data_IF_148110715662
#
_entry.id   IF_148110715662
#
_cell.length_a   1.000
_cell.length_b   1.000
_cell.length_c   1.000
_cell.angle_alpha   90.00
_cell.angle_beta   90.00
_cell.angle_gamma   90.00
#
_symmetry.space_group_name_H-M   'P 1'
#
loop_
_entity.id
_entity.type
_entity.pdbx_description
1 polymer ?
#
# COMPACT_ATOMS: atom_id res chain seq x y z
N UNK A 1 7.19 25.84 -10.44
CA UNK A 1 8.30 26.43 -8.89
C UNK A 1 7.72 26.76 -8.13
N UNK A 2 6.59 26.83 -7.72
CA UNK A 2 5.44 26.82 -6.72
C UNK A 2 5.24 25.41 -5.57
N UNK A 3 5.19 24.44 -6.86
CA UNK A 3 4.86 23.51 -6.15
C UNK A 3 6.01 22.75 -5.60
N UNK A 4 7.33 22.93 -6.06
CA UNK A 4 8.81 22.44 -5.61
C UNK A 4 9.17 23.13 -4.35
N UNK A 5 8.08 24.53 -4.16
CA UNK A 5 8.68 25.04 -2.97
C UNK A 5 7.84 24.52 -1.54
N UNK A 6 6.41 24.31 -2.40
CA UNK A 6 5.31 23.88 -1.43
C UNK A 6 5.81 22.21 -0.94
N UNK A 7 6.78 21.31 -1.77
CA UNK A 7 6.79 20.02 -1.37
C UNK A 7 7.86 19.93 -0.52
N UNK A 8 9.14 21.13 -0.72
CA UNK A 8 10.20 21.31 0.59
C UNK A 8 9.62 21.50 1.99
N UNK A 9 8.95 23.05 1.95
CA UNK A 9 8.00 23.16 3.03
C UNK A 9 7.72 22.04 4.32
N UNK A 10 6.62 21.24 3.24
CA UNK A 10 6.26 20.57 3.99
C UNK A 10 7.32 19.24 4.58
N UNK A 11 8.34 18.85 3.89
CA UNK A 11 9.36 18.06 4.52
C UNK A 11 9.55 18.59 5.95
N UNK A 12 10.22 19.39 5.97
CA UNK A 12 10.84 20.91 7.26
C UNK A 12 9.32 21.09 8.18
N UNK A 13 8.32 20.86 7.71
CA UNK A 13 7.19 20.77 8.83
C UNK A 13 7.08 19.58 9.54
N UNK A 14 7.47 18.36 9.35
CA UNK A 14 7.27 17.13 9.95
C UNK A 14 5.60 16.85 9.96
N UNK A 15 5.01 17.11 8.40
CA UNK A 15 3.64 17.05 8.21
C UNK A 15 3.54 16.13 7.08
N UNK A 16 2.27 15.40 7.10
CA UNK A 16 1.86 14.58 6.18
C UNK A 16 0.17 15.09 5.79
N UNK A 17 -0.16 14.94 4.24
CA UNK A 17 -1.29 15.13 3.96
C UNK A 17 -2.08 13.73 4.12
N UNK A 18 -3.06 13.93 4.94
CA UNK A 18 -3.83 12.81 5.75
C UNK A 18 -5.37 12.86 5.40
N UNK A 19 -5.47 12.17 4.07
CA UNK A 19 -6.85 11.74 3.83
C UNK A 19 -8.16 11.12 4.92
N UNK A 20 -7.38 10.01 5.49
CA UNK A 20 -8.12 9.38 6.62
C UNK A 20 -6.75 8.55 7.89
N UNK A 21 -7.31 7.94 8.37
CA UNK A 21 -6.26 7.37 9.81
C UNK A 21 -7.25 6.29 10.66
N UNK A 22 -7.34 5.57 11.11
CA UNK A 22 -8.53 4.34 11.55
C UNK A 22 -7.81 3.08 12.13
N UNK A 23 -7.64 2.41 13.18
CA UNK A 23 -7.68 1.51 13.40
C UNK A 23 -9.05 0.63 13.02
N UNK A 24 -8.53 -0.89 12.58
CA UNK A 24 -9.29 -1.89 12.33
C UNK A 24 -8.37 -3.12 11.91
N UNK A 25 -9.04 -3.97 10.67
CA UNK A 25 -8.31 -5.05 10.26
C UNK A 25 -7.50 -4.80 8.71
N UNK A 26 -6.25 -5.86 9.00
CA UNK A 26 -5.69 -5.50 7.19
C UNK A 26 -6.82 -6.74 6.74
N UNK A 27 -7.35 -5.98 5.47
CA UNK A 27 -8.30 -6.90 5.09
C UNK A 27 -7.32 -7.58 3.80
N UNK A 28 -6.21 -7.42 3.76
CA UNK A 28 -5.16 -8.34 2.57
C UNK A 28 -3.82 -8.81 2.50
N UNK A 29 -3.45 -9.68 1.57
CA UNK A 29 -2.33 -10.29 2.06
C UNK A 29 -1.64 -11.28 2.80
N UNK A 30 -0.76 -10.92 3.37
CA UNK A 30 -0.17 -12.09 4.63
C UNK A 30 -0.29 -11.70 5.75
N UNK A 31 -1.05 -10.36 6.22
CA UNK A 31 -1.65 -9.68 7.62
C UNK A 31 -3.11 -9.68 7.33
N UNK A 32 -3.77 -10.41 6.56
CA UNK A 32 -5.00 -10.47 6.72
C UNK A 32 -6.11 -10.93 7.70
N UNK A 33 -6.79 -10.24 8.48
CA UNK A 33 -7.25 -10.91 9.78
C UNK A 33 -6.78 -9.62 11.20
N UNK A 34 -5.42 -9.47 10.69
CA UNK A 34 -4.60 -9.21 11.90
C UNK A 34 -5.33 -7.57 12.51
N UNK A 35 -5.15 -7.10 13.36
CA UNK A 35 -5.48 -5.88 13.89
C UNK A 35 -4.42 -4.65 13.61
N UNK A 36 -4.63 -3.83 12.47
CA UNK A 36 -3.55 -2.91 12.31
C UNK A 36 -4.45 -1.34 12.15
N UNK A 37 -3.03 0.07 12.60
CA UNK A 37 -3.98 1.12 12.32
C UNK A 37 -3.36 1.58 10.86
N UNK A 38 -4.41 1.95 10.15
CA UNK A 38 -4.24 2.54 8.39
C UNK A 38 -3.77 3.91 8.96
N UNK A 39 -2.92 4.62 7.99
CA UNK A 39 -2.52 6.07 7.71
C UNK A 39 -3.14 5.98 5.81
N UNK A 40 -3.94 6.48 5.63
CA UNK A 40 -4.09 7.05 4.26
C UNK A 40 -3.65 8.44 3.62
N UNK A 41 -2.85 8.10 3.05
CA UNK A 41 -2.22 9.55 2.68
C UNK A 41 -2.49 10.03 1.20
N UNK A 42 -3.47 11.47 0.97
CA UNK A 42 -3.47 12.19 0.10
C UNK A 42 -2.14 12.27 -1.21
N UNK A 43 -2.69 12.31 -2.20
CA UNK A 43 -1.25 12.55 -3.34
C UNK A 43 -0.60 11.00 -4.08
N UNK A 44 -1.53 11.23 -5.61
CA UNK A 44 -1.29 10.31 -6.86
C UNK A 44 -0.66 10.86 -7.49
N UNK A 45 -0.03 10.11 -8.50
CA UNK A 45 0.88 10.13 -9.71
C UNK A 45 0.65 9.18 -10.57
N UNK A 46 -0.11 7.90 -10.43
CA UNK A 46 -0.35 6.99 -10.99
C UNK A 46 -1.28 6.96 -12.18
N UNK A 47 -2.41 7.16 -11.80
CA UNK A 47 -3.65 7.19 -12.57
C UNK A 47 -4.64 6.03 -12.84
N UNK A 48 -4.54 5.35 -11.91
CA UNK A 48 -5.41 3.77 -12.41
C UNK A 48 -6.54 4.28 -12.57
N UNK A 49 -7.17 3.70 -13.98
CA UNK A 49 -8.19 3.85 -14.10
C UNK A 49 -9.17 3.46 -13.19
N UNK A 50 -9.26 1.87 -12.50
CA UNK A 50 -10.27 0.97 -11.99
C UNK A 50 -9.78 1.69 -10.27
N UNK A 51 -8.75 2.71 -10.04
CA UNK A 51 -8.72 2.75 -8.34
C UNK A 51 -10.21 3.39 -7.81
N UNK A 52 -10.11 2.83 -6.30
CA UNK A 52 -11.38 2.56 -5.72
C UNK A 52 -11.05 3.62 -4.92
N UNK A 53 -10.23 4.58 -4.50
CA UNK A 53 -9.59 5.51 -3.87
C UNK A 53 -9.32 6.95 -4.26
N UNK A 54 -10.24 7.32 -5.34
CA UNK A 54 -9.80 8.73 -6.16
C UNK A 54 -9.84 9.89 -5.92
N UNK A 55 -10.64 10.03 -4.67
CA UNK A 55 -10.12 11.30 -3.38
C UNK A 55 -8.84 11.35 -2.84
N UNK A 56 -7.93 10.21 -3.03
CA UNK A 56 -7.14 10.26 -2.48
C UNK A 56 -5.74 11.18 -3.66
N UNK A 57 -6.20 11.06 -4.77
CA UNK A 57 -5.03 11.46 -5.97
C UNK A 57 -5.01 13.00 -5.58
N UNK A 58 -6.06 13.91 -5.19
CA UNK A 58 -5.66 15.58 -5.07
C UNK A 58 -5.04 15.80 -3.89
N UNK A 59 -3.58 15.88 -3.52
CA UNK A 59 -3.17 15.87 -2.20
C UNK A 59 -3.54 17.45 -1.03
N UNK A 60 -3.47 17.84 -2.27
CA UNK A 60 -3.93 19.77 -1.45
C UNK A 60 -5.46 19.52 -0.74
N UNK A 61 -6.05 18.37 -1.27
CA UNK A 61 -8.11 18.54 -0.62
C UNK A 61 -7.81 17.92 0.93
N UNK A 62 -6.57 17.21 1.08
CA UNK A 62 -6.56 16.81 2.36
C UNK A 62 -5.79 17.30 3.59
N UNK A 63 -5.97 17.41 4.80
CA UNK A 63 -5.77 18.01 5.96
C UNK A 63 -4.03 17.64 6.44
N UNK A 64 -3.36 18.59 6.75
CA UNK A 64 -2.24 18.54 7.19
C UNK A 64 -2.20 18.09 8.19
N UNK A 65 -1.52 17.02 8.78
CA UNK A 65 -1.53 16.40 10.11
C UNK A 65 0.11 16.14 10.37
N UNK A 66 0.28 16.88 11.63
CA UNK A 66 1.63 16.37 12.29
C UNK A 66 2.21 14.84 12.84
N UNK A 67 3.48 14.47 12.39
CA UNK A 67 3.50 13.20 12.64
C UNK A 67 3.34 13.00 13.91
N UNK A 68 3.46 13.74 14.82
CA UNK A 68 3.67 13.68 16.46
C UNK A 68 2.26 13.73 16.94
N UNK A 69 1.06 14.34 15.97
CA UNK A 69 -0.37 13.84 16.14
C UNK A 69 -1.00 12.60 15.81
N UNK A 70 -0.04 12.13 14.52
CA UNK A 70 -0.35 10.64 14.24
C UNK A 70 -0.11 9.32 14.93
N UNK A 71 1.42 9.85 15.33
CA UNK A 71 2.03 8.68 16.44
C UNK A 71 0.87 8.93 17.34
N UNK A 72 0.96 9.90 18.45
CA UNK A 72 -0.09 10.05 19.22
C UNK A 72 -1.97 9.62 18.77
N UNK A 73 -2.63 9.07 17.68
CA UNK A 73 -3.53 8.39 17.73
C UNK A 73 -3.32 7.14 17.57
N UNK A 74 -2.41 6.63 16.79
CA UNK A 74 -1.75 5.05 17.05
C UNK A 74 -1.67 4.70 17.99
N UNK A 75 -0.45 5.25 19.37
CA UNK A 75 -0.09 4.96 20.34
C UNK A 75 -1.61 4.78 21.68
N UNK A 76 -2.52 5.76 21.13
CA UNK A 76 -3.55 5.24 21.92
C UNK A 76 -4.62 4.62 21.69
N UNK A 77 -4.36 3.54 20.94
CA UNK A 77 -4.87 2.43 20.57
C UNK A 77 -3.89 0.81 21.13
N UNK A 78 -4.42 0.19 21.01
CA UNK A 78 -3.44 -1.34 20.66
C UNK A 78 -2.91 -1.52 19.86
N UNK A 79 -2.93 -1.10 18.89
CA UNK A 79 -2.19 -1.82 17.59
C UNK A 79 -0.91 -1.73 17.57
N UNK A 80 -0.03 -3.30 17.00
CA UNK A 80 1.32 -3.23 17.23
C UNK A 80 1.96 -2.92 15.67
N UNK A 81 1.24 -2.68 14.90
CA UNK A 81 1.37 -2.08 13.54
C UNK A 81 0.72 -0.94 12.44
N UNK A 82 1.19 -0.59 12.04
CA UNK A 82 0.96 0.53 11.47
C UNK A 82 0.71 0.50 9.78
N UNK A 83 -0.16 0.42 9.00
CA UNK A 83 -0.25 0.34 7.25
C UNK A 83 -0.49 1.59 6.58
N UNK A 84 1.01 1.81 6.32
CA UNK A 84 1.25 3.54 5.56
C UNK A 84 0.67 3.16 3.86
N UNK A 85 -0.69 3.98 3.73
CA UNK A 85 -1.02 3.58 2.34
C UNK A 85 -1.31 4.94 1.63
N UNK A 86 -2.53 4.74 0.82
CA UNK A 86 -3.07 6.11 0.49
C UNK A 86 -3.28 6.42 -1.08
N UNK A 87 -2.89 7.50 -1.69
CA UNK A 87 -2.51 7.56 -3.24
C UNK A 87 -1.65 6.92 -3.25
N UNK A 88 0.08 7.07 -3.50
CA UNK A 88 1.19 6.99 -3.15
C UNK A 88 1.77 7.17 -2.60
N UNK A 89 1.81 6.58 -1.32
CA UNK A 89 2.68 6.96 -0.20
C UNK A 89 4.41 7.26 -0.85
N UNK A 90 4.85 6.73 -1.30
CA UNK A 90 6.39 7.04 -1.95
C UNK A 90 6.46 8.64 -2.43
N UNK A 91 5.29 8.74 -2.80
CA UNK A 91 5.53 10.47 -2.85
C UNK A 91 5.56 11.05 -1.98
N UNK A 92 5.78 10.97 -0.42
CA UNK A 92 6.10 11.58 0.44
C UNK A 92 7.82 11.30 1.42
N UNK A 93 8.13 11.80 1.96
CA UNK A 93 9.31 11.22 2.77
C UNK A 93 8.96 10.78 4.16
N UNK A 94 8.88 9.40 4.22
CA UNK A 94 8.26 8.91 5.31
C UNK A 94 9.69 8.37 6.33
N UNK A 95 10.66 9.09 6.10
CA UNK A 95 11.68 8.87 7.59
C UNK A 95 11.39 8.81 8.67
N UNK A 96 10.68 10.27 9.10
CA UNK A 96 10.24 10.70 10.26
C UNK A 96 9.17 9.78 10.69
N UNK A 97 7.89 9.76 9.81
CA UNK A 97 7.15 8.89 10.37
C UNK A 97 7.64 7.16 10.86
N UNK A 98 8.38 6.56 10.20
CA UNK A 98 8.80 5.15 10.58
C UNK A 98 9.74 5.32 11.95
N UNK A 99 10.34 6.54 11.61
CA UNK A 99 11.14 6.14 13.12
C UNK A 99 10.97 6.48 14.24
N UNK A 100 9.57 7.49 14.33
CA UNK A 100 8.92 7.67 15.60
C UNK A 100 8.06 6.50 15.67
N UNK A 101 7.18 5.67 15.05
CA UNK A 101 6.34 4.60 15.14
C UNK A 101 7.07 3.32 15.37
N UNK A 102 8.69 3.40 15.17
CA UNK A 102 9.48 2.31 15.73
C UNK A 102 9.80 2.65 16.92
N UNK A 103 10.13 3.94 17.24
CA UNK A 103 10.25 4.05 18.89
C UNK A 103 9.85 3.84 19.56
N UNK A 104 7.89 3.85 19.32
CA UNK A 104 7.21 3.34 19.93
C UNK A 104 6.35 1.91 20.38
N UNK A 105 7.20 1.07 19.61
CA UNK A 105 7.45 -0.68 19.11
C UNK A 105 6.18 -0.82 18.36
N UNK A 106 5.83 -0.16 17.22
CA UNK A 106 4.63 -0.06 16.25
C UNK A 106 5.86 -0.56 14.97
N UNK A 107 5.26 -2.04 14.73
CA UNK A 107 5.52 -2.37 13.27
C UNK A 107 4.72 -1.44 11.91
N UNK A 108 6.22 -1.27 11.46
CA UNK A 108 5.67 -0.70 9.55
C UNK A 108 5.55 -1.31 8.71
N UNK A 109 4.63 -1.07 8.02
CA UNK A 109 3.79 -1.40 6.80
C UNK A 109 3.64 -0.73 5.67
N UNK A 110 3.92 -1.09 4.21
CA UNK A 110 3.58 0.14 3.47
C UNK A 110 3.26 -0.77 2.16
N UNK A 111 1.93 0.07 1.78
CA UNK A 111 1.73 -0.72 0.42
C UNK A 111 1.83 0.50 -0.66
N UNK A 112 2.70 0.21 -1.58
CA UNK A 112 2.74 0.99 -2.58
C UNK A 112 2.70 0.30 -4.04
N UNK A 113 2.67 1.00 -4.99
CA UNK A 113 2.86 0.57 -6.70
C UNK A 113 4.09 0.91 -7.10
N UNK A 114 5.14 1.22 -6.04
CA UNK A 114 6.24 1.08 -6.33
C UNK A 114 7.37 2.34 -7.17
N UNK A 115 6.53 3.10 -7.62
CA UNK A 115 6.48 4.09 -8.97
C UNK A 115 7.44 5.83 -8.58
N UNK A 116 7.89 5.54 -7.20
CA UNK A 116 8.68 6.45 -6.70
C UNK A 116 9.72 5.58 -5.50
N UNK A 117 10.60 6.64 -5.02
CA UNK A 117 11.46 6.07 -4.40
C UNK A 117 11.45 5.66 -2.93
N UNK A 118 12.19 4.54 -2.45
CA UNK A 118 11.65 4.38 -1.47
C UNK A 118 12.71 5.15 -0.23
N UNK A 119 11.70 5.46 0.84
CA UNK A 119 11.66 6.34 1.77
C UNK A 119 11.02 5.58 2.93
N UNK A 120 11.76 5.90 4.15
CA UNK A 120 10.99 5.43 5.21
C UNK A 120 12.15 3.95 5.71
N UNK A 121 11.91 3.40 6.94
CA UNK A 121 12.35 2.04 7.44
C UNK A 121 11.43 1.21 7.81
N UNK A 122 10.92 0.22 7.38
CA UNK A 122 9.72 -0.64 6.75
C UNK A 122 10.23 -1.68 6.95
N UNK A 123 9.24 -2.37 8.17
CA UNK A 123 9.18 -4.04 8.40
C UNK A 123 8.57 -4.86 7.46
N UNK A 124 7.80 -4.61 6.64
CA UNK A 124 7.30 -4.99 5.72
C UNK A 124 6.77 -4.01 4.56
N UNK A 125 7.11 -4.34 3.46
CA UNK A 125 6.98 -3.66 1.84
C UNK A 125 5.64 -4.27 1.00
N UNK A 126 4.82 -4.29 0.81
CA UNK A 126 3.47 -5.08 0.24
C UNK A 126 3.90 -3.82 -1.27
N UNK A 127 4.46 -4.19 -2.37
CA UNK A 127 4.54 -3.82 -3.82
C UNK A 127 3.31 -4.45 -4.50
N UNK A 128 2.09 -3.78 -5.35
CA UNK A 128 1.40 -3.56 -5.76
C UNK A 128 1.67 -2.57 -7.44
N UNK A 129 2.07 -3.12 -8.03
CA UNK A 129 3.03 -2.98 -9.35
C UNK A 129 1.43 -2.20 -9.93
N UNK A 130 1.96 -1.22 -10.44
CA UNK A 130 0.64 -0.80 -11.92
C UNK A 130 1.18 -0.34 -13.09
N UNK A 131 0.11 -0.86 -14.32
CA UNK A 131 0.78 -0.86 -15.41
C UNK A 131 0.63 0.74 -15.56
N UNK A 132 0.34 1.31 -15.38
CA UNK A 132 -0.27 2.82 -15.51
C UNK A 132 1.17 3.72 -15.06
N UNK A 133 2.11 2.96 -14.38
CA UNK A 133 3.43 3.55 -14.13
C UNK A 133 4.19 2.31 -13.43
N UNK A 134 5.60 2.26 -14.11
CA UNK A 134 6.07 1.13 -13.84
C UNK A 134 7.00 1.63 -12.39
N UNK A 135 6.64 0.19 -11.23
CA UNK A 135 7.74 -0.08 -10.10
C UNK A 135 9.11 0.62 -10.40
N UNK A 136 10.29 1.33 -9.73
CA UNK A 136 11.22 1.28 -9.41
C UNK A 136 12.22 0.09 -9.44
N UNK A 137 13.16 -0.25 -9.79
CA UNK A 137 13.78 -1.86 -10.07
C UNK A 137 14.32 -1.71 -8.25
N UNK A 138 14.86 -0.86 -7.45
CA UNK A 138 15.06 -1.34 -6.45
C UNK A 138 14.06 -1.34 -5.06
N UNK A 139 12.90 -0.51 -5.83
CA UNK A 139 11.87 -1.53 -4.65
C UNK A 139 10.88 -2.41 -4.86
N UNK A 140 11.81 -3.40 -6.34
CA UNK A 140 11.31 -4.54 -6.42
C UNK A 140 12.10 -5.63 -5.62
N UNK A 141 13.58 -5.23 -5.24
CA UNK A 141 14.16 -5.96 -4.67
C UNK A 141 14.07 -6.16 -3.31
N UNK A 142 13.18 -4.84 -2.31
CA UNK A 142 12.58 -4.98 -0.99
C UNK A 142 11.62 -5.23 -0.61
N UNK A 143 10.59 -5.72 -1.84
CA UNK A 143 9.38 -6.22 -1.87
C UNK A 143 9.51 -7.42 -0.57
N UNK A 144 8.59 -7.37 0.15
CA UNK A 144 8.37 -8.66 0.95
C UNK A 144 7.20 -9.37 0.55
N UNK A 145 6.63 -8.34 0.10
CA UNK A 145 5.04 -9.26 -0.77
C UNK A 145 4.97 -8.35 -1.85
N UNK A 146 4.58 -9.40 -3.43
CA UNK A 146 4.04 -8.97 -4.40
C UNK A 146 2.39 -9.02 -4.55
N UNK A 147 1.85 -8.40 -4.42
CA UNK A 147 -0.19 -8.33 -5.05
C UNK A 147 -0.05 -8.04 -6.34
N UNK A 148 -0.32 -9.02 -6.94
CA UNK A 148 -0.72 -8.56 -8.38
C UNK A 148 -2.46 -8.07 -8.51
N UNK A 149 -3.37 -6.90 -8.63
CA UNK A 149 -4.23 -7.02 -9.23
C UNK A 149 -4.82 -7.58 -10.14
N UNK A 150 -5.50 -8.73 -10.77
CA UNK A 150 -6.13 -9.00 -11.66
C UNK A 150 -7.85 -8.36 -12.15
N UNK A 151 -7.26 -7.83 -12.86
CA UNK A 151 -8.78 -7.08 -13.87
C UNK A 151 -9.12 -7.83 -14.67
N UNK A 152 -8.48 -9.01 -15.47
CA UNK A 152 -8.33 -9.58 -16.74
C UNK A 152 -7.68 -10.78 -16.66
N UNK A 153 -7.82 -11.78 -17.73
CA UNK A 153 -6.81 -12.67 -17.83
C UNK A 153 -5.59 -12.57 -18.35
N UNK A 154 -4.90 -11.29 -19.16
CA UNK A 154 -3.87 -10.85 -19.51
C UNK A 154 -2.85 -10.34 -17.93
N UNK A 155 -3.93 -10.48 -17.37
CA UNK A 155 -2.85 -9.67 -15.98
C UNK A 155 -2.20 -10.82 -15.45
N UNK A 156 -2.63 -12.66 -15.54
CA UNK A 156 -1.82 -13.68 -15.22
C UNK A 156 -0.30 -13.65 -15.79
N UNK A 157 -0.11 -13.27 -16.99
CA UNK A 157 1.14 -12.91 -17.62
C UNK A 157 1.83 -11.92 -17.14
N UNK A 158 1.46 -11.21 -17.13
CA UNK A 158 1.79 -9.44 -16.19
C UNK A 158 2.62 -10.02 -14.63
N UNK A 159 1.56 -10.78 -14.18
CA UNK A 159 2.13 -11.34 -12.40
C UNK A 159 3.33 -12.27 -12.90
N UNK A 160 3.57 -13.05 -14.01
CA UNK A 160 4.75 -13.66 -14.14
C UNK A 160 6.13 -12.82 -14.14
N UNK A 161 5.54 -12.02 -15.07
CA UNK A 161 6.63 -10.66 -15.49
C UNK A 161 7.41 -10.29 -13.81
N UNK A 162 6.50 -9.95 -13.30
CA UNK A 162 7.02 -9.52 -11.65
C UNK A 162 7.54 -10.06 -10.80
N UNK A 163 7.01 -11.70 -10.97
CA UNK A 163 7.07 -12.36 -9.80
C UNK A 163 9.11 -13.25 -9.68
N UNK A 164 9.36 -12.78 -11.04
CA UNK A 164 10.89 -13.10 -11.76
C UNK A 164 11.40 -11.76 -11.60
N UNK A 165 10.96 -11.09 -10.63
CA UNK A 165 11.89 -9.69 -10.90
C UNK A 165 11.90 -9.05 -8.93
N UNK A 166 11.20 -10.07 -8.48
CA UNK A 166 11.40 -9.93 -6.59
C UNK A 166 11.87 -10.98 -5.84
N UNK A 167 12.71 -11.21 -5.07
CA UNK A 167 13.20 -11.77 -4.29
C UNK A 167 12.26 -13.09 -4.12
N UNK A 168 13.05 -14.36 -3.89
CA UNK A 168 12.82 -15.65 -3.99
C UNK A 168 12.22 -15.51 -2.21
N UNK A 169 12.12 -14.71 -1.68
CA UNK A 169 11.46 -14.73 -0.14
C UNK A 169 10.49 -14.10 -0.05
N UNK A 170 9.86 -13.11 -1.35
CA UNK A 170 8.69 -12.84 -1.22
C UNK A 170 7.63 -13.14 -1.84
N UNK A 171 6.25 -13.07 -0.76
CA UNK A 171 5.09 -13.88 -0.72
C UNK A 171 4.44 -12.93 -1.83
N UNK A 172 4.13 -13.82 -3.16
CA UNK A 172 3.08 -13.51 -4.28
C UNK A 172 2.03 -14.07 -4.17
N UNK A 173 0.95 -12.65 -4.13
CA UNK A 173 -0.72 -12.50 -4.21
C UNK A 173 -1.07 -12.33 -5.90
N UNK A 174 -2.10 -13.04 -5.40
CA UNK A 174 -3.13 -12.37 -7.07
C UNK A 174 -4.14 -12.01 -6.11
N UNK A 175 -5.01 -11.04 -6.58
CA UNK A 175 -6.02 -10.10 -5.99
C UNK A 175 -6.85 -10.16 -7.20
N UNK A 176 -7.93 -10.28 -6.70
CA UNK A 176 -9.16 -9.66 -8.41
C UNK A 176 -9.57 -8.48 -8.03
N UNK A 177 -9.73 -7.77 -9.13
CA UNK A 177 -10.02 -6.46 -8.86
C UNK A 177 -11.65 -6.13 -8.76
N UNK A 178 -11.94 -5.35 -7.25
CA UNK A 178 -13.24 -5.44 -6.73
C UNK A 178 -14.33 -5.40 -8.05
N UNK A 179 -14.31 -4.58 -8.36
CA UNK A 179 -15.83 -4.82 -9.61
C UNK A 179 -15.59 -6.34 -10.06
N UNK A 180 -14.21 -6.52 -10.84
CA UNK A 180 -14.34 -7.77 -11.43
C UNK A 180 -14.33 -9.19 -10.42
N UNK A 181 -14.59 -9.09 -8.95
CA UNK A 181 -14.22 -10.07 -8.13
C UNK A 181 -15.19 -11.42 -8.33
N UNK A 182 -16.47 -11.25 -8.81
CA UNK A 182 -17.15 -12.08 -9.26
C UNK A 182 -16.90 -12.79 -10.61
N UNK A 183 -15.82 -12.19 -11.38
CA UNK A 183 -15.40 -12.92 -12.79
C UNK A 183 -14.23 -13.75 -12.47
N UNK A 184 -13.32 -13.24 -11.66
CA UNK A 184 -11.72 -12.98 -11.57
C UNK A 184 -11.21 -14.05 -10.69
N UNK A 185 -12.30 -14.32 -9.33
CA UNK A 185 -11.83 -15.31 -8.44
C UNK A 185 -12.05 -16.73 -8.73
N UNK A 186 -12.83 -17.11 -9.67
CA UNK A 186 -12.43 -18.36 -10.00
C UNK A 186 -11.53 -18.69 -10.90
N UNK A 187 -11.20 -17.91 -11.74
CA UNK A 187 -9.84 -17.75 -12.82
C UNK A 187 -8.54 -18.07 -12.12
N UNK A 188 -8.27 -16.96 -10.78
CA UNK A 188 -7.21 -17.16 -10.02
C UNK A 188 -7.69 -18.22 -9.09
N UNK A 189 -8.26 -18.81 -8.50
CA UNK A 189 -8.42 -20.27 -7.84
C UNK A 189 -7.66 -21.26 -8.67
N UNK A 190 -8.05 -21.29 -10.05
CA UNK A 190 -8.24 -22.25 -10.96
C UNK A 190 -6.13 -22.23 -11.31
N UNK A 191 -5.82 -20.72 -11.63
CA UNK A 191 -4.44 -20.29 -11.89
C UNK A 191 -3.72 -20.92 -10.55
N UNK A 192 -3.55 -20.62 -9.49
CA UNK A 192 -3.17 -21.06 -8.20
C UNK A 192 -2.98 -22.41 -8.23
N UNK A 193 -3.69 -23.19 -8.68
CA UNK A 193 -4.30 -24.99 -8.45
C UNK A 193 -2.87 -25.62 -9.17
N UNK A 194 -2.45 -24.54 -10.31
CA UNK A 194 -1.18 -24.86 -11.28
C UNK A 194 -0.10 -24.34 -11.13
N UNK A 195 -0.07 -23.06 -10.18
CA UNK A 195 1.16 -22.43 -10.29
C UNK A 195 0.89 -22.02 -8.28
N UNK A 196 1.60 -23.06 -7.77
CA UNK A 196 1.14 -23.12 -6.44
C UNK A 196 2.45 -22.12 -5.67
N UNK A 197 3.30 -21.42 -6.36
CA UNK A 197 3.74 -20.26 -5.88
C UNK A 197 3.01 -19.03 -5.49
N UNK A 198 1.83 -18.98 -6.05
CA UNK A 198 0.93 -17.82 -5.74
C UNK A 198 -0.25 -18.47 -4.51
N UNK A 199 -0.76 -17.26 -4.22
CA UNK A 199 -1.69 -17.43 -3.37
C UNK A 199 -2.52 -16.12 -3.21
N UNK A 200 -3.95 -16.81 -3.23
CA UNK A 200 -5.06 -15.53 -2.80
C UNK A 200 -5.19 -14.56 -2.07
N UNK A 201 -4.81 -13.18 -2.55
CA UNK A 201 -5.55 -12.00 -1.57
C UNK A 201 -7.05 -11.73 -2.20
N UNK A 202 -8.27 -11.41 -1.33
CA UNK A 202 -9.30 -10.81 -0.93
C UNK A 202 -9.29 -9.70 -0.19
N UNK A 203 -10.17 -8.60 -0.53
CA UNK A 203 -10.09 -7.61 0.01
C UNK A 203 -11.54 -7.72 1.37
N UNK A 204 -11.10 -8.98 2.11
CA UNK A 204 -11.99 -9.37 3.44
C UNK A 204 -12.70 -7.86 3.73
N UNK A 205 -12.11 -6.88 4.77
CA UNK A 205 -12.92 -5.80 4.82
C UNK A 205 -13.68 -5.38 4.29
N UNK A 206 -14.25 -5.37 3.00
CA UNK A 206 -14.65 -5.05 2.06
C UNK A 206 -16.44 -6.51 2.21
N UNK A 207 -16.34 -7.52 2.73
CA UNK A 207 -17.30 -8.78 2.83
C UNK A 207 -17.34 -8.41 4.62
N UNK A 208 -16.74 -8.11 4.99
CA UNK A 208 -16.96 -7.76 6.80
C UNK A 208 -17.72 -6.58 7.15
N UNK A 209 -17.25 -5.85 6.32
CA UNK A 209 -18.20 -3.96 6.34
C UNK A 209 -17.51 -3.60 7.21
N UNK A 210 -16.05 -3.28 7.35
CA UNK A 210 -15.05 -2.38 8.48
C UNK A 210 -14.63 -1.55 7.19
N UNK A 211 -13.80 -0.71 7.38
CA UNK A 211 -12.76 0.43 6.89
C UNK A 211 -11.71 -0.02 6.33
#
# INVERSE_FOLDING_TARGET
METAIFKNTIISLGVLPVMEHFYTLQGEGLYQGQAAYFIRLGGCDVGCVWCDVKESWEMDNHPLMSIEDLVQHITNTPAKFAVVTGGEPLLHNLKALTCQLKNHGIRTHIETSGSSPLSGNWDWITLSPKKFKAPLPEVLLHANELKIIIFNKSDFEWAEEYAVKVSSNCKLYLQPEWSKSSAMTPLIIEYIKYHPQWQLSLQIHKFINVP
#
